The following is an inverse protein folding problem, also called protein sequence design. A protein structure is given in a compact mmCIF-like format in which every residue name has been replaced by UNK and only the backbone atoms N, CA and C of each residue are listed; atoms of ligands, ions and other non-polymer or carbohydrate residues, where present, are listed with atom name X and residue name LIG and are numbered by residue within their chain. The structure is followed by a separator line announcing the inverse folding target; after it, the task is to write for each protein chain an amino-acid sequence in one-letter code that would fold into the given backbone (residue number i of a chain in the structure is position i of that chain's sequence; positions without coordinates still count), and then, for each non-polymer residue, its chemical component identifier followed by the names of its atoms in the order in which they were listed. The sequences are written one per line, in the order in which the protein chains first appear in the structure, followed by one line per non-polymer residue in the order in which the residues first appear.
data_IF_970145243471
#
_entry.id   IF_970145243471
#
_cell.length_a   1.000
_cell.length_b   1.000
_cell.length_c   1.000
_cell.angle_alpha   90.00
_cell.angle_beta   90.00
_cell.angle_gamma   90.00
#
_symmetry.space_group_name_H-M   'P 1'
#
loop_
_entity.id
_entity.type
_entity.pdbx_description
1 polymer ?
#
# COMPACT_ATOMS: atom_id res chain seq x y z
N UNK A 1 -14.25 -21.68 19.19
CA UNK A 1 -13.68 -20.93 17.80
C UNK A 1 -12.71 -21.37 17.14
N UNK A 2 -12.94 -21.51 15.65
CA UNK A 2 -12.30 -21.79 14.69
C UNK A 2 -11.19 -21.73 15.27
N UNK A 3 -10.31 -22.64 15.18
CA UNK A 3 -8.44 -22.48 14.76
C UNK A 3 -7.61 -21.97 13.76
N UNK A 4 -6.86 -20.94 13.58
CA UNK A 4 -6.71 -21.00 12.55
C UNK A 4 -4.86 -21.57 12.27
N UNK A 5 -3.96 -21.90 11.19
CA UNK A 5 -2.86 -22.16 11.59
C UNK A 5 -2.25 -21.68 11.06
N UNK A 6 -1.44 -20.85 10.97
CA UNK A 6 -0.41 -20.29 9.90
C UNK A 6 0.76 -20.71 9.97
N UNK A 7 1.51 -21.12 8.70
CA UNK A 7 2.98 -21.45 8.75
C UNK A 7 3.14 -20.51 8.42
N UNK A 8 4.67 -19.85 9.73
CA UNK A 8 5.36 -18.91 9.42
C UNK A 8 7.13 -19.18 9.30
N UNK A 9 7.66 -18.29 9.63
CA UNK A 9 9.44 -18.82 10.07
C UNK A 9 9.03 -17.63 11.17
N UNK A 10 10.02 -17.74 12.19
CA UNK A 10 10.66 -18.07 13.33
C UNK A 10 10.43 -16.30 13.53
N UNK A 11 11.40 -15.68 12.92
CA UNK A 11 11.77 -14.24 12.30
C UNK A 11 11.24 -13.94 10.57
N UNK A 12 9.63 -13.30 10.59
CA UNK A 12 9.73 -13.07 9.77
C UNK A 12 10.67 -11.99 8.58
N UNK A 13 11.41 -11.58 8.90
CA UNK A 13 12.34 -10.70 8.21
C UNK A 13 13.36 -11.53 7.43
N UNK A 14 13.78 -12.68 7.81
CA UNK A 14 14.77 -13.69 7.41
C UNK A 14 13.79 -14.94 7.19
N UNK A 15 13.87 -15.19 5.75
CA UNK A 15 13.23 -16.43 5.03
C UNK A 15 13.80 -17.63 5.48
N UNK A 16 14.81 -17.91 5.67
CA UNK A 16 15.95 -18.70 6.17
C UNK A 16 16.05 -19.54 7.28
N UNK A 17 14.98 -18.68 8.47
CA UNK A 17 15.12 -18.63 9.86
C UNK A 17 13.85 -19.62 10.04
N UNK A 18 13.82 -20.46 11.47
CA UNK A 18 13.62 -21.90 11.92
C UNK A 18 11.96 -21.68 11.33
N UNK A 19 11.10 -22.59 10.91
CA UNK A 19 10.15 -22.79 10.29
C UNK A 19 8.96 -22.94 11.90
N UNK A 20 7.76 -22.29 12.25
CA UNK A 20 6.87 -22.72 13.05
C UNK A 20 5.33 -22.63 12.43
N UNK A 21 4.47 -22.77 13.11
CA UNK A 21 2.64 -22.39 13.61
C UNK A 21 2.84 -21.71 14.20
N UNK A 22 2.16 -20.54 13.92
CA UNK A 22 1.58 -19.61 14.52
C UNK A 22 -0.27 -19.58 14.67
N UNK A 23 -0.63 -19.95 15.99
CA UNK A 23 -2.24 -20.68 16.25
C UNK A 23 -2.47 -19.24 16.68
N UNK A 24 -4.15 -19.42 15.67
CA UNK A 24 -4.62 -17.84 15.82
C UNK A 24 -5.75 -18.31 15.53
N UNK A 25 -6.78 -17.13 16.51
CA UNK A 25 -8.40 -17.32 15.84
C UNK A 25 -8.74 -15.46 15.52
N UNK A 26 -9.80 -15.71 14.99
CA UNK A 26 -10.41 -14.43 14.56
C UNK A 26 -11.36 -13.61 15.40
N UNK A 27 -11.15 -12.59 16.09
CA UNK A 27 -12.25 -12.24 17.03
C UNK A 27 -13.49 -12.44 16.52
N UNK A 28 -13.79 -11.95 15.45
CA UNK A 28 -14.98 -12.21 14.16
C UNK A 28 -15.56 -13.36 14.01
N UNK A 29 -15.20 -13.86 14.30
CA UNK A 29 -15.82 -15.71 14.51
C UNK A 29 -16.62 -15.87 15.69
N UNK A 30 -16.52 -15.06 16.56
CA UNK A 30 -17.29 -14.73 17.60
C UNK A 30 -19.00 -14.48 17.08
N UNK A 31 -19.11 -14.15 15.86
CA UNK A 31 -20.76 -13.64 15.67
C UNK A 31 -21.65 -14.84 15.15
N UNK A 32 -20.68 -16.13 15.22
CA UNK A 32 -21.13 -17.23 15.10
C UNK A 32 -21.73 -17.97 16.89
N UNK A 33 -21.50 -17.10 17.70
CA UNK A 33 -21.87 -17.99 18.98
C UNK A 33 -22.88 -17.66 19.45
N UNK A 34 -23.42 -16.00 19.12
CA UNK A 34 -24.91 -15.51 19.41
C UNK A 34 -25.96 -16.02 18.62
N UNK A 35 -27.07 -16.48 19.12
CA UNK A 35 -28.13 -16.65 18.51
C UNK A 35 -28.68 -15.56 17.64
N UNK A 36 -28.40 -14.36 18.39
CA UNK A 36 -28.99 -12.65 17.78
C UNK A 36 -27.70 -12.39 17.56
N UNK A 37 -27.05 -12.38 16.23
CA UNK A 37 -26.00 -11.84 15.56
C UNK A 37 -26.48 -11.37 14.39
N UNK A 38 -25.88 -10.32 14.02
CA UNK A 38 -26.41 -9.86 12.69
C UNK A 38 -25.35 -8.66 11.80
N UNK A 39 -25.04 -8.87 10.72
CA UNK A 39 -24.18 -8.04 10.05
C UNK A 39 -25.03 -6.32 9.55
N UNK A 40 -23.68 -5.76 9.65
CA UNK A 40 -24.55 -4.23 9.18
C UNK A 40 -23.31 -3.64 7.86
N UNK A 41 -24.26 -3.79 6.73
CA UNK A 41 -22.88 -2.78 5.74
C UNK A 41 -22.99 -1.51 6.35
N UNK A 42 -21.26 -1.54 5.95
CA UNK A 42 -21.15 0.05 6.38
C UNK A 42 -20.31 1.32 5.16
N UNK A 43 -20.85 2.09 4.77
CA UNK A 43 -19.76 2.88 3.92
C UNK A 43 -18.27 3.16 3.88
N UNK A 44 -17.68 3.08 2.96
CA UNK A 44 -16.19 2.97 2.61
C UNK A 44 -15.78 3.44 4.10
N UNK A 45 -15.79 5.11 4.24
CA UNK A 45 -14.79 5.71 5.26
C UNK A 45 -14.83 4.91 6.45
N UNK A 46 -15.52 4.00 6.80
CA UNK A 46 -15.49 3.00 8.05
C UNK A 46 -14.39 2.72 8.17
N UNK A 47 -14.05 2.02 7.19
CA UNK A 47 -12.90 1.03 6.97
C UNK A 47 -11.80 1.38 5.99
N UNK A 48 -10.29 1.72 6.20
CA UNK A 48 -9.59 2.05 5.52
C UNK A 48 -8.50 1.42 6.09
N UNK A 49 -8.25 0.27 5.73
CA UNK A 49 -7.35 -0.90 5.86
C UNK A 49 -5.49 -0.34 5.56
N UNK A 50 -4.79 -0.88 6.71
CA UNK A 50 -3.51 -0.41 5.80
C UNK A 50 -2.82 -1.71 6.30
N UNK A 51 -2.75 -2.97 5.83
CA UNK A 51 -1.93 -4.12 5.37
C UNK A 51 -0.71 -4.70 4.86
N UNK A 52 -0.48 -3.69 3.52
CA UNK A 52 0.51 -3.68 2.88
C UNK A 52 1.16 -2.58 2.59
N UNK A 53 2.31 -1.87 2.05
CA UNK A 53 2.71 -0.63 1.64
C UNK A 53 2.23 -0.27 0.61
N UNK A 54 1.53 -1.49 -0.27
CA UNK A 54 0.58 -0.30 -1.66
C UNK A 54 -0.51 0.53 -0.45
N UNK A 55 -1.20 0.01 0.58
CA UNK A 55 -2.18 0.20 1.18
C UNK A 55 -1.62 1.73 1.69
N UNK A 56 -0.54 1.32 2.30
CA UNK A 56 0.36 2.44 3.02
C UNK A 56 0.82 3.74 1.82
N UNK A 57 1.24 3.58 1.06
CA UNK A 57 1.41 4.34 -0.46
C UNK A 57 -0.26 5.05 -0.90
N UNK A 58 -0.91 4.82 -0.56
CA UNK A 58 -2.37 5.32 -1.07
C UNK A 58 -2.99 6.00 0.95
N UNK A 59 -2.48 5.70 1.39
CA UNK A 59 -2.89 6.35 2.89
C UNK A 59 -1.72 7.44 2.80
N UNK A 60 -0.70 7.53 2.71
CA UNK A 60 0.44 8.59 2.86
C UNK A 60 0.38 9.32 1.71
N UNK A 61 0.08 9.47 0.81
CA UNK A 61 -0.18 10.39 -0.48
C UNK A 61 -1.28 11.41 -0.19
N UNK A 62 -1.57 12.68 -0.93
CA UNK A 62 -2.42 13.41 -1.46
C UNK A 62 -3.82 13.08 -1.75
N UNK A 63 -4.18 11.95 -1.53
CA UNK A 63 -5.34 11.09 -1.41
C UNK A 63 -6.20 11.53 -0.91
N UNK A 64 -5.56 11.13 0.71
CA UNK A 64 -6.41 11.79 1.70
C UNK A 64 -6.43 12.98 2.59
N UNK A 65 -6.90 13.26 2.97
CA UNK A 65 -6.88 14.43 3.73
C UNK A 65 -7.29 14.00 5.93
N UNK A 66 -6.32 14.64 6.40
CA UNK A 66 -6.69 14.83 8.00
C UNK A 66 -7.99 15.65 8.36
N UNK A 67 -9.07 15.40 8.52
CA UNK A 67 -10.06 15.87 9.16
C UNK A 67 -9.99 16.75 10.28
N UNK A 68 -10.63 17.83 10.88
CA UNK A 68 -10.35 18.48 12.19
C UNK A 68 -11.25 17.01 13.00
N UNK A 69 -11.73 16.59 12.92
CA UNK A 69 -12.27 15.07 13.44
C UNK A 69 -11.29 13.90 13.72
N UNK A 70 -9.81 14.25 13.08
CA UNK A 70 -8.91 13.45 13.23
C UNK A 70 -9.14 11.93 12.44
N UNK A 71 -10.13 12.00 11.38
CA UNK A 71 -10.55 11.54 10.00
C UNK A 71 -9.81 10.99 8.88
N UNK A 72 -9.03 10.58 8.60
CA UNK A 72 -8.72 10.40 7.09
C UNK A 72 -9.95 10.15 5.94
N UNK A 73 -9.91 11.51 5.16
CA UNK A 73 -11.34 11.68 4.51
C UNK A 73 -10.67 11.34 3.10
N UNK A 74 -11.19 10.93 1.89
CA UNK A 74 -10.97 11.03 0.09
C UNK A 74 -12.49 11.44 0.05
N UNK A 75 -12.18 12.22 -1.26
CA UNK A 75 -12.92 12.90 -1.80
C UNK A 75 -14.65 12.12 -2.15
N UNK A 76 -13.83 10.96 -3.36
CA UNK A 76 -15.00 9.46 -3.94
C UNK A 76 -14.58 8.32 -3.18
N UNK A 77 -13.23 7.95 -2.47
CA UNK A 77 -13.17 6.61 -2.59
C UNK A 77 -12.83 5.87 -3.88
N UNK A 78 -12.59 5.99 -4.59
CA UNK A 78 -12.25 5.50 -5.95
C UNK A 78 -10.72 5.65 -6.09
N UNK A 79 -9.90 4.71 -5.40
CA UNK A 79 -8.78 4.67 -5.21
C UNK A 79 -7.99 4.19 -6.06
N UNK A 80 -6.87 4.62 -6.46
CA UNK A 80 -5.49 4.12 -7.66
C UNK A 80 -5.66 2.94 -7.23
N UNK A 81 -5.60 1.76 -8.27
CA UNK A 81 -4.43 0.34 -7.91
C UNK A 81 -3.47 0.78 -7.82
N UNK A 82 -3.02 0.17 -6.85
CA UNK A 82 -1.33 -0.20 -6.53
C UNK A 82 -0.44 -1.29 -6.46
N UNK A 83 0.70 -1.58 -7.20
CA UNK A 83 0.94 -2.83 -7.56
C UNK A 83 2.70 -2.38 -7.29
N UNK A 84 3.34 -2.85 -5.77
CA UNK A 84 4.61 -2.58 -5.99
C UNK A 84 5.41 -3.75 -5.80
N UNK A 85 6.44 -3.97 -6.69
CA UNK A 85 7.52 -4.73 -6.48
C UNK A 85 8.11 -6.05 -5.29
N UNK A 86 7.38 -6.97 -4.58
CA UNK A 86 7.35 -7.04 -3.34
C UNK A 86 9.01 -7.70 -3.35
N UNK A 87 10.13 -7.60 -4.66
CA UNK A 87 11.81 -7.75 -3.87
C UNK A 87 12.10 -6.39 -3.27
N UNK A 88 11.14 -5.03 -3.68
CA UNK A 88 11.65 -4.02 -3.41
C UNK A 88 10.86 -3.36 -2.27
N UNK A 89 9.68 -3.45 -2.27
CA UNK A 89 8.71 -2.64 -1.60
C UNK A 89 7.98 -3.33 0.09
N UNK A 90 8.04 -5.04 -0.02
CA UNK A 90 7.61 -5.71 0.61
C UNK A 90 7.94 -5.31 2.12
N UNK A 91 8.87 -4.94 2.93
CA UNK A 91 8.82 -3.74 4.36
C UNK A 91 9.09 -2.99 4.28
N UNK A 92 8.56 -2.30 5.58
CA UNK A 92 8.55 -0.66 5.42
C UNK A 92 9.75 -0.41 4.99
N UNK A 93 11.03 -1.00 5.97
CA UNK A 93 12.06 -0.17 5.86
C UNK A 93 12.49 0.26 3.99
N UNK A 94 12.32 -0.97 3.50
CA UNK A 94 12.59 -0.95 2.27
C UNK A 94 11.52 0.14 1.23
N UNK A 95 10.73 0.44 1.52
CA UNK A 95 9.84 1.41 1.21
C UNK A 95 9.74 2.79 1.70
N UNK A 96 10.34 2.68 3.01
CA UNK A 96 10.62 4.52 3.18
C UNK A 96 12.31 5.03 2.93
N UNK A 97 12.71 4.02 2.48
CA UNK A 97 14.34 4.22 1.59
C UNK A 97 13.64 4.76 0.14
N UNK A 98 12.86 3.74 -0.43
CA UNK A 98 13.08 4.54 -2.08
C UNK A 98 11.68 5.58 -1.75
N UNK A 99 11.00 5.71 -1.41
CA UNK A 99 9.70 6.73 -1.23
C UNK A 99 9.87 7.65 0.20
N UNK A 100 10.85 8.45 0.38
CA UNK A 100 11.33 9.39 1.43
C UNK A 100 10.16 10.33 1.11
N UNK A 101 9.77 11.24 -0.04
CA UNK A 101 8.71 11.86 -0.26
C UNK A 101 7.31 11.10 -1.03
N UNK A 102 6.25 11.17 -0.64
CA UNK A 102 5.22 10.51 -1.90
C UNK A 102 5.07 11.56 -2.40
N UNK A 103 4.97 10.76 -4.00
CA UNK A 103 4.69 10.96 -4.97
C UNK A 103 2.86 11.38 -5.04
N UNK A 104 2.46 12.23 -5.84
CA UNK A 104 0.80 12.76 -5.52
C UNK A 104 0.17 11.12 -6.38
N UNK A 105 -1.04 11.12 -6.10
CA UNK A 105 -1.80 10.34 -7.02
C UNK A 105 -2.86 10.77 -6.90
N UNK A 106 -3.28 11.74 -6.85
CA UNK A 106 -4.42 12.63 -6.99
C UNK A 106 -4.86 12.26 -8.56
N UNK A 107 -4.19 12.57 -9.27
CA UNK A 107 -4.64 12.29 -10.94
C UNK A 107 -4.31 11.04 -11.21
N UNK A 108 -3.97 10.01 -10.73
CA UNK A 108 -3.37 8.60 -10.86
C UNK A 108 -4.61 7.58 -10.70
N UNK A 109 -4.78 6.67 -11.89
CA UNK A 109 -5.74 5.94 -11.92
C UNK A 109 -5.32 4.16 -11.58
N UNK A 110 -4.11 3.90 -12.01
CA UNK A 110 -3.22 3.12 -11.71
C UNK A 110 -1.79 3.14 -11.24
N UNK A 111 -0.93 2.32 -10.51
CA UNK A 111 0.52 2.45 -10.37
C UNK A 111 1.28 1.14 -10.31
N UNK A 112 2.41 0.56 -11.04
CA UNK A 112 2.64 -0.21 -11.17
C UNK A 112 4.14 0.26 -11.24
N UNK A 113 4.91 -0.61 -10.06
CA UNK A 113 6.10 -0.28 -10.08
C UNK A 113 6.85 -1.66 -10.03
N UNK A 114 7.76 -1.71 -10.94
CA UNK A 114 8.73 -3.28 -11.09
C UNK A 114 9.95 -2.54 -11.02
N UNK A 115 10.67 -3.58 -10.41
CA UNK A 115 12.36 -3.45 -10.11
C UNK A 115 12.63 -2.02 -8.80
N UNK A 116 13.55 -1.27 -8.91
CA UNK A 116 14.33 -0.53 -7.83
C UNK A 116 14.21 0.80 -8.32
N UNK A 117 13.03 1.27 -7.80
CA UNK A 117 13.13 2.78 -8.06
C UNK A 117 12.98 3.61 -7.23
N UNK A 118 13.56 4.74 -7.10
CA UNK A 118 13.63 5.68 -5.70
C UNK A 118 12.89 7.23 -6.26
N UNK A 119 12.18 7.95 -5.95
CA UNK A 119 11.55 8.65 -5.87
C UNK A 119 12.04 10.05 -5.19
N UNK A 120 12.25 11.42 -5.84
CA UNK A 120 12.84 12.79 -5.63
C UNK A 120 11.44 13.51 -5.05
N UNK A 121 11.72 14.64 -4.73
CA UNK A 121 10.56 15.48 -3.83
C UNK A 121 9.37 16.02 -5.20
N UNK A 122 8.44 16.19 -5.03
CA UNK A 122 7.40 16.43 -5.19
C UNK A 122 6.61 16.04 -7.11
N UNK A 123 7.05 14.91 -6.95
CA UNK A 123 6.96 14.07 -8.23
C UNK A 123 5.45 13.37 -8.33
N UNK A 124 5.12 13.84 -9.32
CA UNK A 124 3.13 13.75 -9.58
C UNK A 124 2.65 12.81 -10.57
N UNK A 125 2.17 11.03 -10.10
CA UNK A 125 1.65 10.41 -10.53
C UNK A 125 0.51 10.98 -11.36
N UNK A 126 0.22 10.36 -12.76
CA UNK A 126 -0.84 10.45 -13.69
C UNK A 126 -1.77 9.29 -14.28
N UNK A 127 -2.75 8.92 -14.47
CA UNK A 127 -3.40 8.42 -14.98
C UNK A 127 -3.31 6.58 -14.87
N UNK A 128 -2.36 5.56 -15.78
CA UNK A 128 -1.80 4.79 -15.67
C UNK A 128 -0.75 4.86 -15.19
N UNK A 129 0.53 4.82 -14.09
CA UNK A 129 1.85 4.80 -14.43
C UNK A 129 2.05 3.64 -14.21
N UNK A 130 3.52 3.22 -15.14
CA UNK A 130 4.15 2.35 -15.24
C UNK A 130 5.51 2.41 -15.50
N UNK A 131 6.25 1.96 -14.38
CA UNK A 131 7.63 1.29 -14.02
C UNK A 131 8.23 0.51 -14.06
N UNK A 132 9.10 0.22 -15.57
CA UNK A 132 9.38 -0.98 -15.31
C UNK A 132 10.71 -1.20 -14.79
N UNK A 133 11.24 -3.13 -14.52
CA UNK A 133 12.20 -3.31 -14.26
C UNK A 133 13.90 -3.50 -15.38
N UNK A 134 14.38 -2.72 -15.54
CA UNK A 134 15.32 -2.54 -16.41
C UNK A 134 16.75 -3.16 -15.68
N UNK A 135 16.52 -4.12 -14.73
CA UNK A 135 17.61 -4.81 -13.72
C UNK A 135 18.56 -3.71 -13.26
N UNK A 136 18.57 -2.65 -13.78
CA UNK A 136 19.37 -1.43 -12.23
C UNK A 136 18.85 -0.47 -11.22
N UNK A 137 18.93 0.38 -10.72
CA UNK A 137 18.48 1.23 -10.21
C UNK A 137 18.12 2.15 -10.34
N UNK A 138 17.32 2.90 -10.51
CA UNK A 138 15.94 4.01 -11.25
C UNK A 138 16.08 4.65 -10.12
N UNK A 139 16.05 6.21 -10.54
CA UNK A 139 15.32 7.80 -10.15
C UNK A 139 14.71 8.37 -10.82
N UNK A 140 13.19 8.72 -10.04
CA UNK A 140 12.57 9.97 -10.72
C UNK A 140 13.06 11.52 -9.68
N UNK A 141 13.72 12.50 -10.86
CA UNK A 141 14.06 13.45 -9.99
C UNK A 141 13.24 14.04 -9.54
N UNK A 142 13.41 15.26 -9.20
CA UNK A 142 12.46 16.31 -8.14
C UNK A 142 11.36 16.94 -9.16
N UNK A 143 10.40 16.56 -9.11
CA UNK A 143 8.81 17.51 -9.43
C UNK A 143 9.05 17.35 -11.00
N UNK A 144 9.34 16.13 -11.13
CA UNK A 144 8.91 14.76 -12.58
C UNK A 144 7.35 14.35 -12.77
N UNK A 145 6.70 14.69 -13.68
CA UNK A 145 5.72 13.74 -14.02
C UNK A 145 5.75 12.31 -14.41
N UNK A 146 4.91 11.20 -13.96
CA UNK A 146 5.08 9.89 -14.49
C UNK A 146 3.87 9.43 -14.84
N UNK A 147 3.66 8.82 -16.14
CA UNK A 147 2.11 8.70 -16.69
C UNK A 147 2.28 7.37 -17.21
N UNK A 148 1.89 6.98 -18.56
CA UNK A 148 2.37 5.44 -19.07
C UNK A 148 3.19 5.39 -19.95
N UNK A 149 3.96 6.12 -20.00
CA UNK A 149 5.19 6.48 -21.35
C UNK A 149 6.12 6.32 -19.97
N UNK A 150 6.23 6.40 -18.75
CA UNK A 150 7.29 6.44 -17.82
C UNK A 150 7.77 8.08 -17.36
N UNK A 151 8.43 8.13 -17.62
CA UNK A 151 8.99 9.26 -16.61
C UNK A 151 8.94 10.70 -17.17
N UNK A 152 8.61 11.56 -17.55
CA UNK A 152 8.30 13.18 -17.95
C UNK A 152 8.86 14.51 -17.19
N UNK A 153 9.45 15.07 -18.24
CA UNK A 153 10.33 16.18 -17.41
C UNK A 153 9.34 17.46 -17.27
N UNK A 154 8.99 18.18 -15.82
CA UNK A 154 8.30 19.66 -15.83
C UNK A 154 9.34 20.08 -16.90
N UNK A 155 8.84 20.92 -17.73
CA UNK A 155 9.05 22.15 -18.61
C UNK A 155 9.46 23.44 -17.75
#
# INVERSE_FOLDING_TARGET
FPLIVNKKTVDPSDPSSTHVVQLETAMGSIISQFSASACMEVDRPRFLPVKTTEDLFVMRSNRFHLTNLYEMEDGDYHLPRIILDKRYYKNISDFDERIPFVPSLAAAASVKIEGDWSFGKNVSFFGNVLLEDNGEKNFVPDGSFVGDRGVESAH
#
